data_IF_246875688154
#
_entry.id   IF_246875688154
#
_cell.length_a   1.000
_cell.length_b   1.000
_cell.length_c   1.000
_cell.angle_alpha   90.00
_cell.angle_beta   90.00
_cell.angle_gamma   90.00
#
_symmetry.space_group_name_H-M   'P 1'
#
loop_
_entity.id
_entity.type
_entity.pdbx_description
1 polymer ?
#
# COMPACT_ATOMS: atom_id res chain seq x y z
N UNK A 1 -20.10 9.73 13.98
CA UNK A 1 -21.58 9.90 13.71
C UNK A 1 -21.64 8.69 14.21
N UNK A 2 -20.75 6.99 14.59
CA UNK A 2 -20.41 6.10 14.72
C UNK A 2 -20.55 5.34 16.68
N UNK A 3 -21.62 6.01 17.29
CA UNK A 3 -21.16 5.58 18.60
C UNK A 3 -22.64 5.92 19.33
N UNK A 4 -23.61 6.19 18.66
CA UNK A 4 -24.95 6.30 19.27
C UNK A 4 -26.04 5.36 18.48
N UNK A 5 -27.07 4.84 19.51
CA UNK A 5 -28.19 3.78 18.98
C UNK A 5 -29.27 4.23 18.61
N UNK A 6 -29.31 5.36 18.03
CA UNK A 6 -30.46 6.61 17.59
C UNK A 6 -31.00 6.04 16.35
N UNK A 7 -32.13 5.86 15.51
CA UNK A 7 -32.62 5.39 14.09
C UNK A 7 -32.25 6.36 13.95
N UNK A 8 -31.74 6.36 12.51
CA UNK A 8 -31.16 7.28 11.70
C UNK A 8 -31.48 8.27 11.70
N UNK A 9 -31.61 9.53 11.51
CA UNK A 9 -31.93 10.67 10.80
C UNK A 9 -32.35 11.03 9.42
N UNK A 10 -31.80 9.53 8.67
CA UNK A 10 -32.03 9.73 6.98
C UNK A 10 -33.55 8.78 6.85
N UNK A 11 -33.83 8.11 7.81
CA UNK A 11 -35.20 7.24 7.88
C UNK A 11 -36.61 7.91 7.49
N UNK A 12 -36.68 9.18 7.35
CA UNK A 12 -37.35 10.11 7.33
C UNK A 12 -37.40 10.70 5.69
N UNK A 13 -36.43 10.47 5.08
CA UNK A 13 -35.83 10.77 3.66
C UNK A 13 -36.07 9.60 2.65
N UNK A 14 -36.46 7.93 2.94
CA UNK A 14 -36.67 7.32 2.41
C UNK A 14 -37.89 7.16 1.94
N UNK A 15 -37.88 7.20 0.28
CA UNK A 15 -39.27 6.62 -0.54
C UNK A 15 -39.64 5.46 -0.90
N UNK A 16 -40.44 4.49 0.09
CA UNK A 16 -40.10 3.22 -0.67
C UNK A 16 -41.24 3.32 -1.77
N UNK A 17 -40.91 2.86 -2.73
CA UNK A 17 -42.12 2.19 -4.21
C UNK A 17 -41.69 1.05 -4.24
N UNK A 18 -42.66 0.55 -3.70
CA UNK A 18 -42.57 -1.17 -4.51
C UNK A 18 -42.89 -1.02 -5.91
N UNK A 19 -41.66 -1.67 -6.69
CA UNK A 19 -42.14 -1.95 -8.33
C UNK A 19 -41.87 -3.02 -8.61
N UNK A 20 -42.19 -4.03 -9.60
CA UNK A 20 -42.49 -5.18 -10.27
C UNK A 20 -41.23 -5.76 -10.70
N UNK A 21 -39.98 -4.53 -10.89
CA UNK A 21 -39.24 -5.32 -11.60
C UNK A 21 -37.89 -5.12 -10.85
N UNK A 22 -37.42 -6.10 -10.28
CA UNK A 22 -35.91 -5.73 -9.78
C UNK A 22 -35.93 -4.80 -8.09
N UNK A 23 -34.54 -5.04 -7.22
CA UNK A 23 -34.60 -4.21 -6.23
C UNK A 23 -33.68 -3.08 -6.39
N UNK A 24 -34.45 -1.72 -6.28
CA UNK A 24 -33.46 -0.77 -6.26
C UNK A 24 -33.14 -0.17 -5.28
N UNK A 25 -32.16 0.54 -5.11
CA UNK A 25 -32.18 1.52 -3.38
C UNK A 25 -32.92 2.83 -4.04
N UNK A 26 -34.14 3.08 -2.52
CA UNK A 26 -34.88 3.83 -2.46
C UNK A 26 -33.55 5.42 -3.12
N UNK A 27 -34.16 6.65 -3.57
CA UNK A 27 -33.67 7.66 -4.01
C UNK A 27 -33.33 8.90 -2.32
N UNK A 28 -32.31 9.34 -2.38
CA UNK A 28 -32.15 10.70 -1.40
C UNK A 28 -33.34 11.67 -1.40
N UNK A 29 -34.37 11.39 -0.66
CA UNK A 29 -34.64 12.72 -0.36
C UNK A 29 -34.32 13.76 0.48
N UNK A 30 -33.05 14.63 0.06
CA UNK A 30 -32.34 15.33 0.64
C UNK A 30 -32.24 16.93 -0.32
N UNK A 31 -32.67 17.86 0.08
CA UNK A 31 -31.95 18.92 -0.65
C UNK A 31 -30.84 19.13 -0.47
N UNK A 32 -29.90 19.76 -1.21
CA UNK A 32 -28.21 20.40 -1.60
C UNK A 32 -28.22 20.83 0.01
N UNK A 33 -29.16 21.89 0.27
CA UNK A 33 -28.54 22.69 1.51
C UNK A 33 -28.29 21.50 2.90
N UNK A 34 -29.84 20.89 3.22
CA UNK A 34 -29.37 19.88 3.78
C UNK A 34 -28.53 18.59 4.04
N UNK A 35 -27.98 18.23 2.84
CA UNK A 35 -26.56 17.63 2.49
C UNK A 35 -25.41 17.94 2.84
N UNK A 36 -25.92 19.17 2.55
CA UNK A 36 -24.29 20.75 2.44
C UNK A 36 -24.25 20.80 4.45
N UNK A 37 -25.37 20.75 4.80
CA UNK A 37 -25.35 20.87 6.25
C UNK A 37 -24.62 19.52 7.29
N UNK A 38 -25.04 18.40 6.50
CA UNK A 38 -24.93 16.94 7.34
C UNK A 38 -23.70 16.44 7.08
N UNK A 39 -23.10 17.05 6.04
CA UNK A 39 -21.45 17.13 5.53
C UNK A 39 -20.75 17.89 6.41
N UNK A 40 -21.00 19.27 6.02
CA UNK A 40 -20.31 20.22 7.01
C UNK A 40 -19.96 19.69 8.56
N UNK A 41 -21.06 19.33 9.33
CA UNK A 41 -21.43 18.21 10.69
C UNK A 41 -20.38 17.37 11.23
N UNK A 42 -19.98 16.24 9.75
CA UNK A 42 -19.00 15.54 9.87
C UNK A 42 -17.88 16.11 9.70
N UNK A 43 -17.87 16.75 8.79
CA UNK A 43 -16.17 17.37 8.71
C UNK A 43 -15.37 17.85 9.69
N UNK A 44 -16.52 19.03 10.44
CA UNK A 44 -16.22 19.69 11.71
C UNK A 44 -15.99 18.88 12.92
N UNK A 45 -16.54 17.44 12.69
CA UNK A 45 -15.92 16.42 13.77
C UNK A 45 -14.90 15.65 13.80
N UNK A 46 -14.68 15.32 12.22
CA UNK A 46 -13.71 14.31 11.92
C UNK A 46 -12.33 15.28 11.05
N UNK A 47 -12.40 16.22 10.13
CA UNK A 47 -11.71 16.38 9.70
C UNK A 47 -10.79 17.90 9.71
N UNK A 48 -11.64 18.68 10.67
CA UNK A 48 -11.64 20.23 10.79
C UNK A 48 -10.19 20.82 11.85
N UNK A 49 -10.06 19.60 12.88
CA UNK A 49 -8.69 19.55 13.52
C UNK A 49 -7.73 19.71 12.93
N UNK A 50 -7.62 18.67 11.48
CA UNK A 50 -6.57 18.78 10.73
C UNK A 50 -6.17 19.56 9.54
N UNK A 51 -6.90 20.62 9.92
CA UNK A 51 -6.70 22.27 9.19
C UNK A 51 -7.38 22.41 7.52
N UNK A 52 -8.16 21.13 7.57
CA UNK A 52 -8.69 20.86 6.14
C UNK A 52 -9.72 22.09 6.36
N UNK A 53 -10.25 22.48 4.70
CA UNK A 53 -11.34 23.71 4.85
C UNK A 53 -12.46 22.82 4.54
N UNK A 54 -14.00 22.99 5.04
CA UNK A 54 -15.33 22.60 4.84
C UNK A 54 -15.33 22.60 3.17
N UNK A 55 -16.57 21.73 3.14
CA UNK A 55 -16.91 21.93 1.12
C UNK A 55 -17.92 22.93 1.50
N UNK A 56 -18.26 23.86 0.70
CA UNK A 56 -19.04 24.91 0.23
C UNK A 56 -20.23 25.06 -0.09
N UNK A 57 -20.15 23.46 -1.02
CA UNK A 57 -20.90 23.06 -2.13
C UNK A 57 -20.88 21.63 -2.45
N UNK A 58 -22.38 21.29 -2.73
CA UNK A 58 -22.69 19.59 -3.00
C UNK A 58 -23.68 19.81 -3.78
N UNK A 59 -23.77 18.78 -4.70
CA UNK A 59 -24.98 18.75 -5.88
C UNK A 59 -25.30 17.07 -5.45
N UNK A 60 -26.50 17.14 -5.25
CA UNK A 60 -27.50 15.66 -5.12
C UNK A 60 -26.91 14.52 -6.21
N UNK A 61 -26.87 15.27 -7.02
CA UNK A 61 -26.61 14.57 -8.47
C UNK A 61 -25.64 13.57 -8.64
N UNK A 62 -24.40 14.38 -7.79
CA UNK A 62 -23.20 13.45 -7.97
C UNK A 62 -22.00 13.87 -6.32
N UNK A 63 -22.70 13.09 -5.64
CA UNK A 63 -22.44 12.86 -4.49
C UNK A 63 -21.23 11.56 -4.57
N UNK A 64 -19.60 12.76 -4.02
CA UNK A 64 -18.77 11.69 -3.88
C UNK A 64 -18.15 12.32 -2.43
N UNK A 65 -17.70 11.15 -1.65
CA UNK A 65 -17.41 11.74 -0.74
C UNK A 65 -15.87 10.59 -0.17
N UNK A 66 -14.93 11.28 0.60
CA UNK A 66 -13.41 10.47 0.69
C UNK A 66 -13.22 10.61 1.99
N UNK A 67 -12.44 9.40 2.12
CA UNK A 67 -11.93 8.66 3.13
C UNK A 67 -10.48 8.43 3.61
N UNK A 68 -9.77 9.48 4.12
CA UNK A 68 -8.25 9.29 4.07
C UNK A 68 -8.48 8.29 5.25
N UNK A 69 -7.46 7.17 4.66
CA UNK A 69 -7.34 5.87 6.07
C UNK A 69 -5.77 4.93 5.74
N UNK A 70 -4.67 5.73 6.46
CA UNK A 70 -3.24 5.21 6.05
C UNK A 70 -2.90 3.49 5.78
N UNK A 71 -2.39 3.26 4.99
CA UNK A 71 -1.79 1.61 4.90
C UNK A 71 -1.82 0.94 5.99
N UNK A 72 -2.21 -0.16 5.75
CA UNK A 72 -2.40 -1.10 6.90
C UNK A 72 -3.42 -0.73 8.23
N UNK A 73 -4.13 0.08 7.87
CA UNK A 73 -4.99 0.34 9.22
C UNK A 73 -6.15 -0.33 8.92
N UNK A 74 -6.56 -1.34 8.08
CA UNK A 74 -7.88 -2.18 7.74
C UNK A 74 -9.08 -1.50 7.10
N UNK A 75 -8.60 -0.88 5.70
CA UNK A 75 -9.32 -0.04 5.04
C UNK A 75 -10.45 -0.96 4.35
N UNK A 76 -9.71 -2.13 4.07
CA UNK A 76 -10.45 -3.05 3.26
C UNK A 76 -11.92 -3.67 4.21
N UNK A 77 -11.30 -4.30 5.40
CA UNK A 77 -12.63 -4.17 6.44
C UNK A 77 -13.26 -3.42 6.71
N UNK A 78 -13.18 -1.49 6.92
CA UNK A 78 -14.02 -0.34 6.69
C UNK A 78 -14.98 -0.46 6.02
N UNK A 79 -14.86 -0.96 4.92
CA UNK A 79 -15.69 -0.28 3.41
C UNK A 79 -16.71 -1.54 3.63
N UNK A 80 -16.43 -2.81 4.25
CA UNK A 80 -17.64 -4.38 3.81
C UNK A 80 -18.25 -4.27 5.21
N UNK A 81 -17.60 -3.24 6.50
CA UNK A 81 -18.32 -3.21 7.31
C UNK A 81 -19.18 -1.32 6.98
N UNK A 82 -19.10 -0.84 6.34
CA UNK A 82 -19.78 0.41 5.75
C UNK A 82 -21.03 -0.21 4.90
N UNK A 83 -20.84 -1.45 3.84
CA UNK A 83 -21.99 -1.75 3.36
C UNK A 83 -22.75 -2.74 4.75
N UNK A 84 -22.28 -3.07 5.27
CA UNK A 84 -23.05 -3.70 6.38
C UNK A 84 -24.07 -2.81 7.03
N UNK A 85 -23.80 -1.66 7.62
CA UNK A 85 -24.22 -0.80 8.24
C UNK A 85 -24.88 -0.04 7.43
N UNK A 86 -25.27 0.36 5.93
CA UNK A 86 -25.37 1.03 5.47
C UNK A 86 -27.01 0.10 5.27
N UNK A 87 -26.66 -0.98 5.16
CA UNK A 87 -27.90 -2.31 5.26
C UNK A 87 -28.60 -2.30 5.97
N UNK A 88 -28.13 -2.69 7.19
CA UNK A 88 -28.82 -2.48 8.36
C UNK A 88 -29.63 -1.41 8.82
N UNK A 89 -28.84 -0.03 8.22
CA UNK A 89 -29.86 1.17 8.57
C UNK A 89 -31.01 1.91 7.17
N UNK A 90 -30.71 1.24 6.10
CA UNK A 90 -31.33 1.88 5.06
C UNK A 90 -32.31 0.92 4.02
N UNK A 91 -31.78 -0.37 4.38
CA UNK A 91 -31.56 -1.42 3.87
C UNK A 91 -31.23 -1.36 2.17
N UNK A 92 -30.01 -0.49 2.27
CA UNK A 92 -29.51 -0.63 0.58
C UNK A 92 -28.85 -1.80 0.61
N UNK A 93 -28.65 -2.35 -0.48
CA UNK A 93 -28.30 -3.80 -0.70
C UNK A 93 -27.29 -4.04 -2.27
N UNK A 94 -27.09 -3.01 -2.88
CA UNK A 94 -26.37 -3.15 -3.88
C UNK A 94 -25.09 -2.03 -4.18
N UNK A 95 -24.43 -2.60 -3.82
CA UNK A 95 -22.57 -2.09 -3.98
C UNK A 95 -21.74 -2.63 -5.15
N UNK A 96 -20.91 -1.61 -5.78
CA UNK A 96 -20.02 -2.35 -6.77
C UNK A 96 -18.81 -1.31 -5.96
N UNK A 97 -17.56 -2.40 -5.80
CA UNK A 97 -16.37 -2.08 -5.31
C UNK A 97 -15.34 -2.02 -7.28
N UNK A 98 -15.17 -0.64 -6.62
CA UNK A 98 -13.84 -0.34 -8.56
C UNK A 98 -12.61 -0.59 -7.65
N UNK A 99 -11.92 -1.45 -8.27
CA UNK A 99 -9.93 -1.68 -7.61
C UNK A 99 -9.28 -1.03 -8.71
N UNK A 100 -7.91 -1.03 -8.79
CA UNK A 100 -7.03 -0.73 -10.03
C UNK A 100 -6.56 -2.16 -10.61
N UNK A 101 -6.56 -3.10 -9.95
CA UNK A 101 -5.70 -4.40 -10.42
C UNK A 101 -6.53 -5.59 -9.78
N UNK A 102 -6.15 -6.48 -10.84
CA UNK A 102 -6.73 -8.06 -10.29
C UNK A 102 -5.63 -8.58 -9.39
N UNK A 103 -4.57 -8.22 -8.95
CA UNK A 103 -4.10 -8.65 -7.94
C UNK A 103 -5.10 -8.20 -6.23
N UNK A 104 -5.31 -7.07 -6.55
CA UNK A 104 -6.32 -6.22 -5.52
C UNK A 104 -7.69 -6.69 -5.49
N UNK A 105 -8.41 -7.01 -6.81
CA UNK A 105 -9.58 -7.68 -6.94
C UNK A 105 -9.38 -9.23 -6.31
N UNK A 106 -8.79 -9.97 -6.35
CA UNK A 106 -8.53 -11.26 -5.67
C UNK A 106 -8.27 -11.11 -4.14
N UNK A 107 -7.69 -10.51 -3.95
CA UNK A 107 -7.77 -9.64 -2.27
C UNK A 107 -8.40 -9.58 -1.77
N UNK A 108 -9.48 -8.59 -2.50
CA UNK A 108 -10.75 -8.04 -1.98
C UNK A 108 -12.00 -9.55 -2.11
N UNK A 109 -11.79 -9.90 -2.92
CA UNK A 109 -12.74 -10.93 -2.81
C UNK A 109 -12.17 -12.23 -2.00
N UNK A 110 -11.36 -12.50 -1.44
CA UNK A 110 -10.64 -13.49 -0.70
C UNK A 110 -10.77 -12.84 1.14
N UNK A 111 -10.99 -11.65 1.23
CA UNK A 111 -11.45 -10.54 2.11
C UNK A 111 -12.78 -10.82 2.89
N UNK A 112 -13.69 -10.87 1.45
CA UNK A 112 -15.05 -11.47 1.92
C UNK A 112 -15.56 -12.56 2.16
N UNK A 113 -14.77 -13.61 1.56
CA UNK A 113 -14.64 -15.72 2.36
C UNK A 113 -14.22 -15.29 4.03
N UNK A 114 -13.18 -14.68 4.02
CA UNK A 114 -12.23 -14.79 5.33
C UNK A 114 -13.04 -13.88 6.56
N UNK A 115 -13.30 -13.08 5.86
CA UNK A 115 -14.29 -12.46 6.95
C UNK A 115 -15.68 -12.92 7.14
N UNK A 116 -16.63 -13.44 6.24
CA UNK A 116 -17.46 -14.16 6.49
C UNK A 116 -18.57 -14.42 7.76
N UNK A 117 -17.63 -15.16 8.67
CA UNK A 117 -17.96 -15.87 9.50
C UNK A 117 -17.66 -14.33 10.41
N UNK A 118 -17.18 -13.42 11.17
CA UNK A 118 -17.33 -12.66 11.88
C UNK A 118 -18.37 -12.01 11.03
N UNK A 119 -18.56 -11.61 10.00
CA UNK A 119 -20.15 -10.34 9.73
C UNK A 119 -20.84 -11.33 9.54
N UNK A 120 -20.98 -12.40 9.88
CA UNK A 120 -22.22 -13.05 9.62
C UNK A 120 -22.48 -13.26 11.30
N UNK A 121 -21.92 -13.42 12.42
CA UNK A 121 -21.91 -13.63 13.30
C UNK A 121 -22.34 -12.08 14.31
N UNK A 122 -21.75 -10.66 13.55
CA UNK A 122 -22.25 -9.34 13.93
C UNK A 122 -23.38 -9.19 13.26
N UNK A 123 -24.01 -9.59 12.56
CA UNK A 123 -24.96 -8.67 11.23
C UNK A 123 -26.11 -9.50 10.94
N UNK A 124 -25.84 -11.01 11.28
CA UNK A 124 -26.83 -12.08 11.31
C UNK A 124 -27.36 -12.06 9.27
N UNK A 125 -26.24 -11.54 8.40
CA UNK A 125 -26.58 -11.59 7.03
C UNK A 125 -24.91 -12.11 6.44
N UNK A 126 -24.95 -12.64 5.17
CA UNK A 126 -24.31 -13.17 4.56
C UNK A 126 -23.92 -11.65 3.21
N UNK A 127 -22.97 -11.70 2.47
CA UNK A 127 -23.16 -10.91 1.36
C UNK A 127 -22.49 -11.37 0.46
N UNK A 128 -23.41 -11.64 -0.79
CA UNK A 128 -23.22 -12.10 -1.82
C UNK A 128 -22.44 -11.38 -2.85
N UNK A 129 -21.28 -11.90 -3.18
CA UNK A 129 -20.16 -11.40 -3.52
C UNK A 129 -19.65 -11.87 -4.86
N UNK A 130 -19.55 -11.02 -6.15
CA UNK A 130 -19.11 -11.54 -7.77
C UNK A 130 -18.03 -10.60 -8.39
N UNK A 131 -17.25 -11.58 -8.74
CA UNK A 131 -16.23 -10.69 -10.03
C UNK A 131 -16.89 -10.34 -11.41
N UNK A 132 -17.42 -9.28 -11.32
CA UNK A 132 -17.37 -9.27 -13.22
C UNK A 132 -17.09 -9.77 -13.78
N UNK A 133 -17.86 -10.51 -14.85
CA UNK A 133 -17.43 -10.77 -16.18
C UNK A 133 -18.29 -10.63 -16.87
N UNK A 134 -17.98 -10.01 -18.45
CA UNK A 134 -18.92 -9.63 -19.41
C UNK A 134 -19.39 -10.79 -20.39
N UNK A 135 -18.93 -12.59 -19.75
CA UNK A 135 -19.21 -13.39 -20.75
C UNK A 135 -19.85 -14.09 -19.85
N UNK A 136 -20.26 -13.66 -18.33
CA UNK A 136 -21.59 -14.32 -17.18
C UNK A 136 -22.60 -13.39 -16.54
N UNK A 137 -23.37 -13.08 -17.84
CA UNK A 137 -24.62 -12.16 -17.90
C UNK A 137 -25.70 -12.86 -16.51
N UNK A 138 -25.87 -13.70 -15.94
CA UNK A 138 -26.27 -14.51 -15.24
C UNK A 138 -26.32 -13.70 -13.41
N UNK A 139 -24.79 -13.45 -13.49
CA UNK A 139 -24.54 -12.92 -12.56
C UNK A 139 -25.05 -11.44 -12.29
N UNK A 140 -24.88 -10.87 -13.66
CA UNK A 140 -25.78 -9.03 -13.51
C UNK A 140 -27.01 -8.91 -13.47
N UNK A 141 -27.65 -10.30 -13.53
CA UNK A 141 -28.94 -10.64 -13.28
C UNK A 141 -29.17 -11.02 -12.17
N UNK A 142 -28.54 -11.52 -11.30
CA UNK A 142 -28.96 -11.94 -10.02
C UNK A 142 -28.69 -10.79 -9.03
N UNK A 143 -27.31 -9.85 -9.38
CA UNK A 143 -27.30 -8.68 -9.06
C UNK A 143 -28.61 -7.64 -8.94
N UNK A 144 -29.43 -7.99 -9.66
CA UNK A 144 -30.40 -7.01 -10.09
C UNK A 144 -31.90 -7.50 -9.08
N UNK A 145 -31.91 -9.02 -9.31
CA UNK A 145 -32.76 -9.49 -8.92
C UNK A 145 -32.96 -9.83 -7.57
N UNK A 146 -31.92 -10.61 -6.63
CA UNK A 146 -31.30 -10.99 -5.13
C UNK A 146 -31.98 -10.06 -4.50
N UNK A 147 -32.24 -10.19 -3.30
CA UNK A 147 -33.05 -9.49 -2.04
C UNK A 147 -31.66 -9.12 -1.15
N UNK A 148 -30.77 -10.24 -1.48
CA UNK A 148 -29.88 -10.19 0.30
C UNK A 148 -28.23 -9.18 -0.73
N UNK A 149 -27.54 -8.71 0.04
CA UNK A 149 -26.42 -8.02 0.23
C UNK A 149 -25.62 -8.46 -0.72
N UNK A 150 -25.80 -7.46 -2.15
CA UNK A 150 -25.03 -8.00 -3.50
C UNK A 150 -23.58 -7.25 -3.30
N UNK A 151 -22.57 -7.47 -3.86
CA UNK A 151 -21.16 -6.95 -3.65
C UNK A 151 -20.78 -7.18 -5.50
N UNK A 152 -20.79 -5.99 -6.38
CA UNK A 152 -20.27 -6.64 -7.71
C UNK A 152 -18.66 -5.81 -7.30
N UNK A 153 -17.49 -6.86 -7.53
CA UNK A 153 -16.23 -6.29 -7.64
C UNK A 153 -15.41 -6.40 -9.33
N UNK A 154 -15.17 -5.24 -9.82
CA UNK A 154 -14.63 -4.94 -11.05
C UNK A 154 -13.92 -3.95 -11.29
N UNK A 155 -12.59 -4.78 -11.75
CA UNK A 155 -11.22 -3.94 -11.91
C UNK A 155 -11.30 -2.74 -13.33
N UNK A 156 -10.07 -1.83 -13.38
CA UNK A 156 -9.86 -1.23 -14.38
C UNK A 156 -9.94 -1.12 -15.54
N UNK A 157 -9.47 -2.78 -16.16
CA UNK A 157 -9.17 -3.21 -17.49
C UNK A 157 -10.60 -3.79 -17.67
N UNK A 158 -11.66 -4.42 -16.50
CA UNK A 158 -12.67 -4.85 -17.56
C UNK A 158 -13.47 -3.41 -17.10
N UNK A 159 -13.30 -2.32 -16.99
CA UNK A 159 -13.95 -1.50 -17.14
C UNK A 159 -13.64 -0.87 -18.92
N UNK A 160 -12.64 -1.03 -19.27
CA UNK A 160 -12.39 -0.84 -20.53
C UNK A 160 -12.46 -1.40 -21.77
N UNK A 161 -12.57 -2.90 -21.47
CA UNK A 161 -13.00 -3.66 -22.74
C UNK A 161 -14.58 -4.47 -22.11
N UNK A 162 -14.83 -4.23 -21.20
CA UNK A 162 -15.96 -5.64 -21.02
C UNK A 162 -17.48 -4.37 -20.84
N UNK A 163 -17.01 -3.33 -20.61
CA UNK A 163 -18.53 -2.07 -20.65
C UNK A 163 -18.66 -2.39 -21.77
N UNK A 164 -17.66 -2.21 -22.44
CA UNK A 164 -18.21 -2.13 -24.44
C UNK A 164 -19.10 -3.07 -25.05
N UNK A 165 -18.45 -4.44 -24.43
CA UNK A 165 -19.52 -5.08 -25.08
C UNK A 165 -20.86 -5.39 -24.00
N UNK A 166 -21.34 -5.12 -23.19
CA UNK A 166 -22.62 -4.96 -22.47
C UNK A 166 -23.14 -4.02 -22.71
N UNK A 167 -22.86 -2.98 -23.68
CA UNK A 167 -23.86 -1.78 -24.08
C UNK A 167 -24.91 -2.04 -24.69
N UNK A 168 -24.26 -3.32 -25.81
CA UNK A 168 -24.97 -3.83 -26.47
C UNK A 168 -25.76 -5.22 -25.94
N UNK A 169 -27.56 -4.84 -26.13
CA UNK A 169 -28.70 -6.06 -26.40
C UNK A 169 -28.18 -6.69 -27.40
N UNK A 170 -28.57 -8.09 -27.21
CA UNK A 170 -29.55 -8.96 -28.31
C UNK A 170 -30.56 -8.35 -28.28
N UNK A 171 -30.94 -8.82 -29.65
CA UNK A 171 -32.17 -8.05 -30.19
C UNK A 171 -33.79 -8.01 -29.71
N UNK A 172 -33.89 -8.81 -28.27
CA UNK A 172 -34.91 -9.23 -27.53
C UNK A 172 -34.74 -8.87 -26.04
N UNK A 173 -32.84 -8.40 -25.67
CA UNK A 173 -32.74 -8.19 -23.90
C UNK A 173 -32.39 -7.26 -23.50
N UNK A 174 -32.71 -6.58 -22.29
CA UNK A 174 -32.44 -5.39 -21.58
C UNK A 174 -30.94 -5.45 -21.52
N UNK A 175 -30.21 -4.71 -22.08
CA UNK A 175 -28.15 -4.72 -21.95
C UNK A 175 -28.24 -4.52 -20.25
N UNK A 176 -26.95 -5.26 -20.04
CA UNK A 176 -26.67 -5.83 -18.60
C UNK A 176 -26.39 -4.33 -17.74
N UNK A 177 -26.12 -3.23 -18.70
CA UNK A 177 -25.51 -1.84 -18.05
C UNK A 177 -26.82 -1.30 -17.24
N UNK A 178 -28.37 -1.84 -18.26
CA UNK A 178 -29.43 -0.79 -17.83
C UNK A 178 -29.94 -1.53 -16.64
N UNK A 179 -29.65 -2.76 -16.43
CA UNK A 179 -30.53 -3.68 -15.18
C UNK A 179 -28.97 -3.34 -14.07
N UNK A 180 -28.04 -3.16 -14.23
CA UNK A 180 -27.20 -2.08 -13.02
C UNK A 180 -27.27 -1.47 -12.69
N UNK A 181 -27.80 0.22 -13.74
CA UNK A 181 -28.22 1.53 -13.58
C UNK A 181 -29.58 1.77 -12.73
N UNK A 182 -30.43 0.37 -13.13
CA UNK A 182 -31.58 -0.19 -12.23
C UNK A 182 -31.45 0.20 -11.05
N UNK A 183 -30.63 -0.62 -10.52
CA UNK A 183 -30.48 -0.83 -8.96
C UNK A 183 -29.92 0.64 -8.43
N UNK A 184 -29.73 1.73 -9.23
CA UNK A 184 -28.98 2.59 -8.23
C UNK A 184 -28.03 2.23 -7.45
N UNK A 185 -26.96 1.53 -7.50
CA UNK A 185 -25.95 0.50 -6.65
C UNK A 185 -25.06 2.40 -5.84
N UNK A 186 -24.42 1.54 -4.64
CA UNK A 186 -23.70 2.48 -3.96
C UNK A 186 -22.53 2.38 -4.67
N UNK A 187 -21.57 3.04 -4.73
CA UNK A 187 -20.04 2.60 -5.76
C UNK A 187 -18.83 3.07 -4.23
N UNK A 188 -18.23 2.00 -4.35
CA UNK A 188 -16.77 2.13 -3.19
C UNK A 188 -15.64 1.90 -4.04
N UNK A 189 -14.70 3.36 -4.40
CA UNK A 189 -13.46 3.38 -4.87
C UNK A 189 -12.24 2.62 -3.79
N UNK A 190 -11.68 1.81 -4.33
CA UNK A 190 -10.60 1.39 -3.44
C UNK A 190 -9.18 1.85 -4.27
N UNK A 191 -8.18 3.16 -3.21
CA UNK A 191 -7.13 3.16 -4.18
C UNK A 191 -7.23 4.38 -5.53
N UNK A 192 -8.27 5.24 -5.33
CA UNK A 192 -9.22 6.45 -6.48
C UNK A 192 -7.94 6.50 -7.30
N UNK A 193 -7.05 6.97 -6.90
CA UNK A 193 -5.25 7.86 -7.67
C UNK A 193 -5.05 6.72 -8.98
N UNK A 194 -5.18 5.09 -8.43
CA UNK A 194 -4.40 3.94 -9.44
C UNK A 194 -5.77 3.97 -10.05
N UNK A 195 -7.06 3.95 -9.97
CA UNK A 195 -8.06 3.72 -10.63
C UNK A 195 -8.71 4.81 -11.82
N UNK A 196 -8.36 6.08 -11.20
CA UNK A 196 -9.18 7.10 -12.08
C UNK A 196 -7.57 7.97 -13.25
N UNK A 197 -6.34 7.32 -12.32
CA UNK A 197 -5.06 7.80 -13.64
C UNK A 197 -4.76 9.07 -12.94
N UNK A 198 -3.41 9.55 -13.85
CA UNK A 198 -3.63 11.10 -13.86
C UNK A 198 -4.02 12.04 -14.93
N UNK A 199 -4.90 11.02 -16.10
CA UNK A 199 -5.25 12.22 -17.08
C UNK A 199 -6.71 12.46 -16.59
N UNK A 200 -7.31 13.78 -16.56
CA UNK A 200 -8.62 14.38 -16.24
C UNK A 200 -9.50 13.63 -17.33
N UNK A 201 -9.33 13.42 -18.43
CA UNK A 201 -9.95 12.56 -19.41
C UNK A 201 -10.11 11.10 -19.35
N UNK A 202 -9.73 10.64 -18.21
CA UNK A 202 -9.84 9.03 -17.83
C UNK A 202 -11.29 8.44 -17.85
N UNK A 203 -10.98 7.29 -19.32
CA UNK A 203 -12.01 6.50 -19.63
C UNK A 203 -13.11 5.80 -18.44
N UNK A 204 -12.23 5.91 -17.05
CA UNK A 204 -13.08 5.07 -16.11
C UNK A 204 -13.90 5.93 -15.25
N UNK A 205 -14.10 7.15 -15.41
CA UNK A 205 -14.36 8.49 -14.49
C UNK A 205 -15.89 8.78 -15.09
N UNK A 206 -15.32 8.88 -16.88
CA UNK A 206 -16.66 8.80 -17.29
C UNK A 206 -17.31 7.63 -17.55
N UNK A 207 -17.21 6.83 -17.84
CA UNK A 207 -17.85 5.15 -17.35
C UNK A 207 -18.36 4.71 -16.46
N UNK A 208 -17.74 5.29 -15.23
CA UNK A 208 -18.39 5.71 -13.74
C UNK A 208 -20.01 5.98 -13.66
N UNK A 209 -20.04 7.27 -14.64
CA UNK A 209 -21.29 7.92 -14.47
C UNK A 209 -22.12 6.91 -14.97
N UNK A 210 -21.51 6.29 -15.64
CA UNK A 210 -22.88 4.96 -16.98
C UNK A 210 -23.50 4.39 -15.35
N UNK A 211 -23.39 3.85 -13.96
CA UNK A 211 -23.58 3.46 -13.57
C UNK A 211 -25.15 3.86 -12.60
N UNK A 212 -25.04 5.34 -13.31
CA UNK A 212 -26.33 6.01 -12.10
C UNK A 212 -26.13 5.68 -10.87
N UNK A 213 -24.80 6.09 -9.90
CA UNK A 213 -24.82 5.53 -8.58
C UNK A 213 -25.88 6.48 -7.61
N UNK A 214 -26.24 6.14 -6.43
CA UNK A 214 -26.74 6.85 -5.64
C UNK A 214 -25.58 7.91 -5.27
N UNK A 215 -24.75 7.05 -4.77
CA UNK A 215 -23.61 8.14 -4.09
C UNK A 215 -22.01 7.06 -4.59
N UNK A 216 -20.83 7.72 -4.07
CA UNK A 216 -19.43 7.30 -4.45
C UNK A 216 -18.67 7.59 -2.89
N UNK A 217 -18.54 6.70 -2.59
CA UNK A 217 -17.36 6.64 -1.48
C UNK A 217 -15.75 6.15 -1.81
N UNK A 218 -14.95 6.72 -1.23
CA UNK A 218 -13.26 6.86 -2.16
C UNK A 218 -12.67 6.84 -0.76
N UNK A 219 -12.04 5.28 -0.86
CA UNK A 219 -11.37 5.07 0.41
C UNK A 219 -9.58 5.11 -0.43
N UNK A 220 -8.47 5.96 0.59
CA UNK A 220 -7.21 5.98 0.09
C UNK A 220 -6.45 6.31 1.00
N UNK A 221 -5.08 5.57 1.25
CA UNK A 221 -4.12 6.17 2.26
C UNK A 221 -3.83 7.61 1.57
N UNK A 222 -3.88 7.97 -0.18
CA UNK A 222 -3.06 9.22 -0.49
C UNK A 222 -3.94 9.52 -1.67
N UNK A 223 -5.03 10.78 -1.58
CA UNK A 223 -5.68 11.32 -2.15
C UNK A 223 -4.90 12.24 -3.44
N UNK A 224 -4.67 12.35 -4.82
CA UNK A 224 -4.60 13.39 -5.65
C UNK A 224 -5.63 14.62 -5.53
N UNK A 225 -6.78 14.33 -5.56
CA UNK A 225 -8.29 14.97 -5.57
C UNK A 225 -9.18 14.73 -4.31
N UNK A 226 -9.35 15.61 -3.25
CA UNK A 226 -10.10 14.49 -2.22
C UNK A 226 -11.55 15.57 -2.52
N UNK A 227 -12.29 14.51 -3.09
CA UNK A 227 -13.79 15.14 -2.94
C UNK A 227 -14.60 15.10 -1.53
N UNK A 228 -15.55 16.06 -0.89
CA UNK A 228 -16.01 16.21 0.39
C UNK A 228 -15.01 15.34 1.16
N UNK A 229 -13.63 15.15 1.68
CA UNK A 229 -13.36 14.83 2.85
C UNK A 229 -14.35 14.71 3.94
N UNK A 230 -14.88 13.11 4.44
CA UNK A 230 -15.35 13.13 5.82
C UNK A 230 -14.89 12.46 6.50
N UNK A 231 -13.38 11.94 6.66
CA UNK A 231 -12.71 11.47 7.37
C UNK A 231 -11.09 11.29 6.97
N UNK A 232 -10.27 11.10 7.78
CA UNK A 232 -8.94 11.24 8.29
C UNK A 232 -8.17 10.49 8.95
N UNK A 233 -8.14 9.57 8.76
CA UNK A 233 -6.44 8.67 9.57
C UNK A 233 -5.39 9.33 8.83
N UNK A 234 -4.24 9.95 8.98
CA UNK A 234 -3.41 10.31 8.34
C UNK A 234 -1.73 9.36 9.28
N UNK A 235 -0.84 9.03 8.58
CA UNK A 235 -0.13 8.06 9.11
C UNK A 235 1.19 9.01 10.28
N UNK A 236 1.01 9.87 10.71
CA UNK A 236 1.06 10.41 11.82
C UNK A 236 0.38 9.46 13.17
N UNK A 237 -1.20 10.07 12.70
CA UNK A 237 -2.15 9.70 13.71
C UNK A 237 -2.26 8.23 13.58
N UNK A 238 -2.20 7.19 12.48
CA UNK A 238 -1.74 5.97 12.35
C UNK A 238 -0.68 5.31 13.52
N UNK A 239 0.34 6.12 13.47
CA UNK A 239 1.78 5.84 14.15
C UNK A 239 1.19 6.42 15.63
N UNK A 240 0.72 6.93 16.36
CA UNK A 240 0.51 7.64 17.50
C UNK A 240 -0.12 6.86 17.84
N UNK A 241 -0.91 6.09 17.79
CA UNK A 241 -2.32 5.17 18.19
C UNK A 241 -1.80 3.84 17.87
N UNK A 242 -0.44 3.63 17.61
CA UNK A 242 -0.03 2.18 17.74
C UNK A 242 -0.66 1.47 16.64
N UNK A 243 -1.47 1.81 15.88
CA UNK A 243 -2.09 0.94 14.25
C UNK A 243 -1.18 0.71 13.57
N UNK A 244 -0.27 1.00 13.71
CA UNK A 244 1.17 0.46 12.17
C UNK A 244 2.58 0.99 12.93
N UNK A 245 3.56 -0.15 12.39
CA UNK A 245 4.26 0.08 12.78
C UNK A 245 5.39 0.88 12.62
N UNK A 246 6.67 1.75 13.30
CA UNK A 246 7.64 2.20 13.30
C UNK A 246 8.20 2.28 11.57
N UNK A 247 8.79 2.69 10.93
CA UNK A 247 9.66 2.83 9.84
C UNK A 247 11.10 3.10 10.32
N UNK A 248 12.02 2.30 9.93
CA UNK A 248 13.07 2.29 10.03
C UNK A 248 14.00 2.58 8.94
N UNK A 249 14.98 3.33 8.62
CA UNK A 249 15.57 3.16 7.34
C UNK A 249 17.23 3.23 7.40
N UNK A 250 17.74 1.86 6.47
CA UNK A 250 19.01 1.65 6.94
C UNK A 250 19.16 2.16 5.61
N UNK A 251 19.80 3.12 4.93
CA UNK A 251 20.49 3.60 3.71
C UNK A 251 21.66 2.73 3.61
N UNK A 252 22.31 2.74 2.16
CA UNK A 252 23.24 1.97 1.58
C UNK A 252 23.58 2.83 0.61
N UNK A 253 24.54 4.07 0.84
CA UNK A 253 24.75 5.14 0.39
C UNK A 253 26.44 4.60 -0.66
N UNK A 254 26.58 4.83 -2.17
CA UNK A 254 27.73 4.64 -2.20
C UNK A 254 28.28 6.63 -2.79
N UNK A 255 29.55 6.49 -2.17
CA UNK A 255 30.00 8.06 -1.39
C UNK A 255 31.46 7.64 -2.39
N UNK A 256 31.79 8.88 -3.28
CA UNK A 256 33.35 8.85 -4.01
C UNK A 256 32.60 8.72 -5.92
N UNK A 257 33.82 9.07 -6.43
CA UNK A 257 33.56 9.40 -8.14
C UNK A 257 34.27 8.22 -8.50
N UNK A 258 34.26 7.59 -9.52
CA UNK A 258 34.70 6.34 -10.05
C UNK A 258 36.45 6.79 -10.79
N UNK A 259 37.28 7.94 -10.10
CA UNK A 259 38.63 8.02 -10.28
C UNK A 259 38.90 8.00 -9.07
N UNK A 260 38.62 7.45 -7.84
CA UNK A 260 39.26 6.90 -6.90
C UNK A 260 38.74 5.19 -6.56
N UNK A 261 39.83 4.41 -6.87
CA UNK A 261 39.33 3.48 -6.81
C UNK A 261 39.53 2.45 -5.52
N UNK A 262 39.73 3.35 -4.03
CA UNK A 262 39.65 2.61 -2.86
C UNK A 262 38.26 2.54 -2.51
N UNK A 263 38.08 1.05 -2.48
CA UNK A 263 37.12 0.20 -1.43
C UNK A 263 37.33 0.37 -0.39
N UNK A 264 36.18 1.01 0.10
CA UNK A 264 36.08 0.50 2.06
C UNK A 264 34.37 0.62 2.49
N UNK A 265 34.05 0.00 3.22
CA UNK A 265 32.82 -0.65 4.22
C UNK A 265 32.97 -0.66 5.46
N UNK A 266 32.41 0.02 6.57
CA UNK A 266 32.45 -0.01 7.54
C UNK A 266 30.95 -1.31 7.87
N UNK A 267 31.48 -2.08 8.42
CA UNK A 267 30.36 -3.11 9.11
C UNK A 267 30.00 -2.87 10.13
N UNK A 268 30.64 -2.72 11.29
CA UNK A 268 30.20 -2.76 12.40
C UNK A 268 31.64 -1.77 13.41
N UNK A 269 30.92 -1.64 14.42
CA UNK A 269 31.71 -0.51 15.65
C UNK A 269 31.13 -2.00 16.73
N UNK A 270 32.57 -2.62 16.91
CA UNK A 270 32.78 -3.57 18.02
C UNK A 270 32.47 -3.00 19.93
N UNK A 271 32.04 -2.80 20.37
CA UNK A 271 32.00 -2.44 22.03
C UNK A 271 32.02 -3.60 22.55
N UNK A 272 32.68 -2.96 23.34
CA UNK A 272 33.23 -4.12 24.63
C UNK A 272 33.63 -3.35 26.14
N UNK A 273 32.95 -4.38 27.14
CA UNK A 273 33.17 -3.35 28.64
C UNK A 273 34.45 -3.15 28.70
N UNK A 274 35.07 -4.34 28.56
CA UNK A 274 36.95 -4.25 28.53
C UNK A 274 37.96 -3.01 28.14
N UNK A 275 37.53 -3.64 26.93
CA UNK A 275 38.21 -3.62 25.38
C UNK A 275 37.99 -1.71 24.86
N UNK A 276 38.77 -0.76 24.48
CA UNK A 276 38.61 -0.11 23.29
C UNK A 276 37.82 -0.49 22.35
N UNK A 277 37.31 0.53 22.16
CA UNK A 277 36.48 0.64 20.88
C UNK A 277 37.20 0.15 19.52
N UNK A 278 36.51 -0.95 18.96
CA UNK A 278 37.35 -1.50 18.07
C UNK A 278 36.22 -1.30 16.52
N UNK A 279 36.54 -1.52 15.30
CA UNK A 279 35.41 -1.58 14.16
C UNK A 279 36.03 -2.76 13.33
N UNK A 280 35.06 -3.64 12.49
CA UNK A 280 35.36 -3.88 11.72
C UNK A 280 35.40 -3.33 10.44
N UNK A 281 36.09 -3.39 9.24
CA UNK A 281 36.11 -2.63 8.00
C UNK A 281 36.48 -3.54 6.98
N UNK A 282 35.55 -3.86 5.47
CA UNK A 282 35.85 -4.38 4.72
C UNK A 282 36.65 -3.85 3.77
N UNK A 283 37.64 -4.00 3.16
CA UNK A 283 38.67 -3.65 2.02
C UNK A 283 39.00 -4.58 1.17
N UNK A 284 40.28 -3.57 0.03
CA UNK A 284 40.36 -4.74 -1.18
C UNK A 284 41.91 -4.51 -0.22
N UNK A 285 42.74 -6.16 -0.41
CA UNK A 285 43.78 -6.33 -0.16
C UNK A 285 44.68 -7.10 -1.62
N UNK A 286 45.75 -6.71 -1.74
CA UNK A 286 46.58 -7.59 -2.99
C UNK A 286 46.08 -8.71 -2.99
N UNK A 287 47.02 -9.33 -4.33
CA UNK A 287 46.88 -11.06 -4.72
C UNK A 287 47.71 -10.97 -5.70
N UNK A 288 48.86 -11.59 -6.09
CA UNK A 288 49.73 -12.13 -7.32
C UNK A 288 49.34 -12.59 -8.32
N UNK A 289 47.88 -12.66 -8.81
CA UNK A 289 47.47 -12.43 -9.82
C UNK A 289 46.53 -11.22 -10.30
N UNK A 290 46.79 -10.32 -9.09
CA UNK A 290 45.88 -8.95 -10.02
C UNK A 290 44.53 -8.76 -9.86
N UNK A 291 43.83 -9.84 -9.46
CA UNK A 291 42.24 -9.66 -8.53
C UNK A 291 42.44 -9.54 -6.95
N UNK A 292 42.13 -8.31 -6.94
CA UNK A 292 41.89 -7.63 -5.21
C UNK A 292 40.67 -8.58 -4.45
N UNK A 293 41.28 -9.40 -3.80
CA UNK A 293 40.49 -9.96 -2.81
C UNK A 293 39.63 -8.96 -1.90
N UNK A 294 38.44 -8.72 -1.32
CA UNK A 294 37.64 -8.12 -0.34
C UNK A 294 37.93 -9.09 1.24
N UNK A 295 38.61 -8.15 1.93
CA UNK A 295 39.05 -8.95 3.46
C UNK A 295 38.20 -8.02 4.63
N UNK A 296 37.65 -8.62 5.70
CA UNK A 296 37.05 -7.51 7.02
C UNK A 296 37.85 -7.86 7.74
N UNK A 297 38.31 -6.69 8.39
CA UNK A 297 39.49 -6.88 9.21
C UNK A 297 39.03 -5.88 10.68
N UNK A 298 39.61 -6.18 11.54
CA UNK A 298 39.05 -5.61 13.00
C UNK A 298 40.35 -5.06 13.28
N UNK A 299 40.20 -3.64 13.34
CA UNK A 299 41.04 -2.50 13.36
C UNK A 299 40.81 -1.77 14.79
N UNK A 300 41.58 -0.46 15.26
CA UNK A 300 41.49 0.30 16.68
C UNK A 300 42.15 1.43 15.91
N UNK A 301 41.80 2.49 16.89
CA UNK A 301 42.42 3.72 16.64
C UNK A 301 44.21 3.26 16.97
N UNK A 302 44.66 4.40 16.01
CA UNK A 302 45.75 3.87 15.32
C UNK A 302 46.28 2.75 14.53
N UNK A 303 45.94 2.10 14.42
CA UNK A 303 45.93 1.15 12.91
C UNK A 303 45.45 1.81 11.56
N UNK A 304 46.65 0.60 10.89
CA UNK A 304 46.82 1.88 9.20
C UNK A 304 46.26 0.51 8.50
N UNK A 305 45.48 0.29 7.78
CA UNK A 305 45.39 -0.37 6.51
C UNK A 305 46.72 -0.64 5.58
N UNK A 306 46.81 0.39 5.03
CA UNK A 306 48.13 0.62 3.93
C UNK A 306 49.41 -0.30 4.98
N UNK A 307 50.05 -0.89 4.22
CA UNK A 307 51.09 -1.93 4.99
C UNK A 307 51.08 -2.99 5.55
N UNK A 308 49.91 -2.91 6.30
CA UNK A 308 50.10 -3.80 7.31
C UNK A 308 48.94 -4.91 6.85
N UNK A 309 47.92 -4.91 6.05
CA UNK A 309 46.27 -5.09 5.60
C UNK A 309 46.75 -5.29 3.63
N UNK A 310 47.22 -4.30 3.80
CA UNK A 310 47.06 -4.07 2.09
C UNK A 310 48.08 -3.46 1.90
N UNK A 311 48.36 -3.34 0.42
CA UNK A 311 50.09 -2.89 -0.13
C UNK A 311 49.20 -1.80 -1.49
N UNK A 312 48.28 -1.68 -1.45
CA UNK A 312 47.24 -0.93 -3.11
C UNK A 312 47.08 0.62 -2.04
N UNK A 313 48.27 1.05 -3.34
CA UNK A 313 48.71 2.68 -3.12
C UNK A 313 47.83 3.70 -2.73
N UNK A 314 46.29 3.33 -3.21
CA UNK A 314 45.01 3.91 -2.96
C UNK A 314 44.57 4.14 -1.40
N UNK A 315 44.89 3.37 -0.72
CA UNK A 315 44.68 3.46 1.16
C UNK A 315 46.17 3.85 1.76
N UNK A 316 47.44 4.02 0.53
CA UNK A 316 48.23 4.87 1.70
C UNK A 316 47.80 5.92 2.03
N UNK A 317 46.73 6.89 1.38
CA UNK A 317 47.00 8.58 1.66
C UNK A 317 45.54 8.66 2.72
N UNK A 318 44.78 7.62 3.30
CA UNK A 318 44.51 7.25 4.84
C UNK A 318 45.07 7.46 5.59
N UNK A 319 46.52 7.01 5.97
CA UNK A 319 47.17 6.97 6.78
C UNK A 319 46.41 6.33 8.18
N UNK A 320 46.47 6.29 9.51
CA UNK A 320 45.94 5.59 10.87
C UNK A 320 44.58 6.22 11.25
N UNK A 321 43.85 4.92 11.24
CA UNK A 321 42.65 5.58 12.69
C UNK A 321 43.02 6.34 13.28
N UNK A 322 42.59 7.92 12.96
CA UNK A 322 42.42 8.72 14.23
C UNK A 322 41.59 8.72 15.43
N UNK A 323 40.18 8.39 14.76
CA UNK A 323 38.84 8.25 15.67
C UNK A 323 38.08 7.31 15.45
N UNK A 324 37.15 6.68 16.45
CA UNK A 324 36.16 5.82 16.34
C UNK A 324 35.61 6.43 17.38
N UNK A 325 34.22 7.21 16.19
CA UNK A 325 33.26 7.79 17.36
C UNK A 325 32.18 7.05 16.71
N UNK A 326 31.92 6.43 17.83
CA UNK A 326 30.38 5.34 18.40
C UNK A 326 29.23 6.23 18.02
N UNK A 327 28.66 7.31 18.26
CA UNK A 327 28.09 8.46 18.60
C UNK A 327 27.29 8.53 16.83
N UNK A 328 28.25 9.41 16.00
CA UNK A 328 28.32 9.32 14.71
C UNK A 328 27.98 7.91 13.90
N UNK A 329 28.96 6.68 14.82
CA UNK A 329 28.74 5.58 14.17
C UNK A 329 29.63 5.59 12.66
N UNK A 330 30.32 6.04 12.91
CA UNK A 330 31.61 6.34 11.51
C UNK A 330 33.09 6.16 12.58
N UNK A 331 33.84 6.34 11.23
CA UNK A 331 35.56 6.17 11.70
C UNK A 331 35.89 7.19 10.81
N UNK A 332 37.05 7.98 11.47
CA UNK A 332 37.71 9.34 10.88
C UNK A 332 39.52 8.64 10.76
N UNK A 333 39.78 9.01 9.61
CA UNK A 333 41.38 8.79 9.37
C UNK A 333 42.10 9.87 9.70
N UNK A 334 43.16 9.63 9.96
CA UNK A 334 44.20 10.92 9.91
C UNK A 334 44.32 11.88 8.85
N UNK A 335 43.93 11.82 7.35
CA UNK A 335 43.62 12.75 6.26
C UNK A 335 41.86 13.42 6.97
N UNK A 336 41.54 12.83 7.26
CA UNK A 336 40.07 13.85 7.56
C UNK A 336 38.68 12.64 6.55
N UNK A 337 39.49 11.84 5.84
CA UNK A 337 38.53 10.73 5.28
C UNK A 337 37.73 10.33 6.76
N UNK A 338 36.36 10.69 6.12
CA UNK A 338 35.13 10.21 7.42
C UNK A 338 34.56 8.68 6.70
N UNK A 339 34.94 7.66 7.43
CA UNK A 339 33.96 6.44 6.31
C UNK A 339 32.77 5.99 7.64
N UNK A 340 31.59 6.24 7.23
CA UNK A 340 30.45 6.16 8.09
C UNK A 340 30.12 5.09 7.72
N UNK A 341 29.03 4.05 8.55
CA UNK A 341 28.39 2.76 8.92
C UNK A 341 27.33 2.69 7.72
N UNK A 342 27.41 1.68 7.14
CA UNK A 342 26.41 0.90 6.16
C UNK A 342 26.70 1.68 4.73
N UNK A 343 27.49 3.00 4.74
CA UNK A 343 28.12 3.44 3.44
C UNK A 343 29.15 2.55 2.53
N UNK A 344 29.53 2.55 1.66
CA UNK A 344 30.34 2.14 0.74
C UNK A 344 30.80 3.11 0.00
N UNK A 345 31.85 3.01 -0.34
CA UNK A 345 33.32 4.10 -0.94
C UNK A 345 34.11 3.57 -1.97
N UNK A 346 33.88 4.51 -3.07
CA UNK A 346 34.60 3.46 -4.15
C UNK A 346 34.14 3.73 -5.62
N UNK A 347 34.47 2.73 -6.42
CA UNK A 347 34.26 2.27 -7.65
C UNK A 347 33.07 1.36 -7.30
N UNK A 348 32.01 1.37 -6.70
CA UNK A 348 30.95 0.12 -6.26
C UNK A 348 29.93 -0.51 -7.22
N UNK A 349 30.25 -1.73 -8.56
CA UNK A 349 29.27 -1.86 -8.58
C UNK A 349 28.09 -2.32 -8.18
N UNK A 350 26.85 -2.27 -8.68
CA UNK A 350 25.30 -2.20 -8.18
C UNK A 350 25.35 -3.74 -7.89
N UNK A 351 26.10 -4.74 -8.05
CA UNK A 351 26.21 -6.24 -7.33
C UNK A 351 26.54 -5.62 -6.02
N UNK A 352 27.82 -5.18 -5.97
CA UNK A 352 28.41 -5.17 -4.60
C UNK A 352 26.96 -4.48 -3.40
N UNK A 353 26.56 -3.22 -4.03
CA UNK A 353 25.77 -2.35 -3.29
C UNK A 353 24.29 -3.89 -2.57
N UNK A 354 23.94 -4.57 -4.08
CA UNK A 354 23.02 -5.67 -2.99
C UNK A 354 23.34 -6.39 -2.49
N UNK A 355 24.35 -7.00 -2.48
CA UNK A 355 25.27 -7.91 -1.72
C UNK A 355 25.67 -7.19 -0.14
N UNK A 356 25.26 -5.78 -0.25
CA UNK A 356 25.37 -5.17 1.32
C UNK A 356 24.04 -5.24 2.05
N UNK A 357 23.09 -4.59 0.89
CA UNK A 357 21.86 -4.56 1.41
C UNK A 357 21.26 -6.01 1.75
N UNK A 358 21.17 -7.11 1.13
CA UNK A 358 20.88 -8.27 1.26
C UNK A 358 21.98 -9.03 2.63
N UNK A 359 22.99 -8.07 3.20
CA UNK A 359 23.77 -8.91 4.51
C UNK A 359 23.34 -8.05 5.72
N UNK A 360 23.00 -6.71 5.72
CA UNK A 360 22.37 -5.92 6.55
C UNK A 360 20.90 -5.94 6.63
N UNK A 361 20.05 -6.75 5.74
CA UNK A 361 18.51 -7.34 6.06
C UNK A 361 18.79 -8.45 6.72
N UNK A 362 19.61 -9.93 6.07
CA UNK A 362 19.95 -11.18 6.72
C UNK A 362 20.52 -10.37 8.41
N UNK A 363 21.37 -9.42 8.81
CA UNK A 363 21.57 -9.32 10.19
C UNK A 363 20.37 -8.93 10.58
N UNK A 364 19.74 -7.80 10.79
CA UNK A 364 18.55 -6.74 10.92
C UNK A 364 17.32 -8.10 11.12
N UNK A 365 17.06 -8.78 10.23
CA UNK A 365 16.06 -9.92 10.69
C UNK A 365 16.83 -11.31 11.56
N UNK A 366 17.55 -11.33 12.09
CA UNK A 366 18.42 -12.42 12.51
C UNK A 366 18.49 -11.27 14.46
N UNK A 367 18.48 -10.37 14.57
CA UNK A 367 18.39 -9.53 15.50
C UNK A 367 17.08 -9.50 15.83
N UNK A 368 15.99 -8.89 15.21
CA UNK A 368 14.69 -9.37 14.93
C UNK A 368 14.16 -10.20 15.62
N UNK A 369 14.25 -11.31 14.84
CA UNK A 369 13.59 -12.38 15.45
C UNK A 369 14.41 -13.22 16.05
N UNK A 370 15.17 -12.79 17.10
CA UNK A 370 16.02 -13.59 18.82
C UNK A 370 14.97 -12.81 19.37
N UNK A 371 14.24 -11.66 18.72
CA UNK A 371 13.55 -10.91 20.05
C UNK A 371 12.36 -11.10 19.81
N UNK A 372 11.63 -11.76 18.67
CA UNK A 372 10.24 -12.34 18.13
C UNK A 372 9.71 -13.89 18.97
N UNK A 373 11.30 -14.27 18.82
CA UNK A 373 10.91 -16.00 18.81
C UNK A 373 10.88 -15.88 20.27
N UNK A 374 11.01 -15.25 21.35
CA UNK A 374 10.49 -15.07 22.81
C UNK A 374 8.91 -15.03 22.87
N UNK A 375 8.41 -14.67 21.63
CA UNK A 375 6.94 -13.81 21.78
C UNK A 375 5.91 -14.86 20.64
N UNK A 376 6.52 -15.57 20.37
CA UNK A 376 6.13 -16.35 19.47
C UNK A 376 5.65 -15.86 17.96
N UNK A 377 6.22 -14.90 17.73
CA UNK A 377 6.25 -13.92 16.17
C UNK A 377 7.04 -14.25 15.25
N UNK A 378 6.77 -14.84 14.76
CA UNK A 378 7.21 -14.98 13.23
C UNK A 378 7.98 -13.52 12.10
N UNK A 379 9.14 -13.51 12.20
CA UNK A 379 10.07 -12.28 11.39
C UNK A 379 10.00 -12.77 9.77
N UNK A 380 9.65 -12.04 8.70
CA UNK A 380 9.67 -12.12 7.19
C UNK A 380 10.20 -11.10 7.00
N UNK A 381 11.75 -11.42 6.46
CA UNK A 381 12.18 -10.55 4.81
C UNK A 381 11.49 -10.75 3.89
N UNK A 382 11.36 -9.42 3.17
CA UNK A 382 10.73 -9.28 1.28
C UNK A 382 12.03 -8.58 1.20
N UNK A 383 12.72 -9.25 0.12
CA UNK A 383 13.40 -8.55 -1.35
C UNK A 383 12.47 -8.77 -2.48
N UNK A 384 12.98 -7.07 -2.87
CA UNK A 384 12.21 -6.88 -3.96
C UNK A 384 13.44 -6.53 -5.19
N UNK A 385 13.36 -7.83 -6.30
CA UNK A 385 13.78 -7.46 -7.19
C UNK A 385 13.19 -7.07 -8.65
N UNK A 386 14.37 -7.03 -9.82
CA UNK A 386 13.97 -6.20 -10.92
C UNK A 386 13.04 -6.78 -11.81
N UNK A 387 13.36 -8.04 -11.88
CA UNK A 387 12.45 -9.21 -12.38
C UNK A 387 12.73 -10.39 -12.04
N UNK A 388 11.36 -11.45 -12.41
CA UNK A 388 11.13 -12.70 -12.01
C UNK A 388 12.17 -13.33 -12.91
N UNK A 389 12.84 -13.21 -14.09
CA UNK A 389 13.97 -13.77 -14.67
C UNK A 389 15.29 -13.47 -14.26
N UNK A 390 15.68 -12.63 -13.58
CA UNK A 390 16.83 -12.28 -12.66
C UNK A 390 16.92 -13.28 -12.03
N UNK A 391 16.15 -14.15 -11.14
CA UNK A 391 15.99 -14.95 -9.98
C UNK A 391 15.90 -16.50 -10.58
N UNK A 392 15.00 -16.40 -11.39
CA UNK A 392 14.45 -17.87 -12.08
C UNK A 392 14.11 -17.33 -13.74
N UNK A 393 14.41 -18.84 -14.14
CA UNK A 393 14.16 -18.75 -15.76
C UNK A 393 13.37 -20.05 -15.92
N UNK A 394 13.22 -20.28 -17.01
CA UNK A 394 12.70 -21.92 -17.02
C UNK A 394 13.15 -22.15 -18.48
N UNK A 395 13.31 -23.52 -18.78
CA UNK A 395 13.83 -23.77 -20.24
C UNK A 395 12.46 -24.01 -20.91
N UNK A 396 12.70 -24.55 -22.35
CA UNK A 396 11.56 -24.97 -22.80
C UNK A 396 10.79 -25.91 -22.66
N UNK A 397 10.91 -27.05 -21.62
CA UNK A 397 10.41 -27.66 -20.69
C UNK A 397 9.61 -27.37 -19.86
N UNK A 398 9.69 -26.00 -19.27
CA UNK A 398 9.35 -25.17 -18.29
C UNK A 398 9.94 -25.76 -16.76
N UNK A 399 11.37 -26.39 -16.54
CA UNK A 399 11.75 -27.01 -15.84
C UNK A 399 12.52 -25.57 -15.25
N UNK A 400 12.66 -25.20 -14.11
CA UNK A 400 13.44 -24.12 -13.58
C UNK A 400 14.98 -24.35 -13.61
N UNK A 401 15.88 -22.46 -13.96
CA UNK A 401 16.69 -22.77 -14.12
C UNK A 401 16.86 -21.22 -13.30
N UNK A 402 18.44 -21.39 -12.43
CA UNK A 402 18.94 -20.03 -11.56
C UNK A 402 19.06 -18.79 -12.92
N UNK A 403 18.66 -17.75 -12.09
CA UNK A 403 18.29 -16.78 -12.63
C UNK A 403 20.26 -15.87 -12.58
N UNK A 404 20.21 -14.81 -12.81
CA UNK A 404 21.29 -13.91 -12.77
C UNK A 404 21.81 -14.05 -11.00
#
# INVERSE_FOLDING_TARGET
YLSDNKTGALDKFIETKRRIYGFQHNQLNLSNEQLLKNLQKVQEKFVRNKGVELTKEISKEDINLTIEMETGTGKTYTYINTIYELNKRYNWNKFIIVVPSIAIREGVSKSFEDMEKHFKAEYGKEINHFIFNSSKIEEVNNFERDDGINVMIINNQAFSSDLNKINNSDESDIAPIEKIKRTNPIIIIDEPQSVEGINKNNKTKTKMKSFNSLFTLRYSATHRESYNLIYILDPVDAFNQKLVKKIEVMGVEVKGTTATNTYLYLDEIIISPDKPLRVRIEFEVDRVAGNPKKESKILSEGDKIYGKYSNLEEYRDLGKIETIDYHKNCVIFENGFTLEASNIYGDVNIQQKRRIQIRETIKAHILKEKDNFSKGIKTISLFFIDSVDKYRLYDENNNPLVGE
#
